data_IF_617545368383
#
_entry.id   IF_617545368383
#
_cell.length_a   1.000
_cell.length_b   1.000
_cell.length_c   1.000
_cell.angle_alpha   90.00
_cell.angle_beta   90.00
_cell.angle_gamma   90.00
#
_symmetry.space_group_name_H-M   'P 1'
#
loop_
_entity.id
_entity.type
_entity.pdbx_description
1 polymer ?
#
# COMPACT_ATOMS: atom_id res chain seq x y z
N UNK A 1 8.32 -6.33 -19.30
CA UNK A 1 9.17 -5.91 -18.22
C UNK A 1 9.20 -5.44 -17.51
N UNK A 2 9.01 -5.88 -16.15
CA UNK A 2 9.16 -4.51 -14.98
C UNK A 2 10.00 -3.01 -14.80
N UNK A 3 9.14 -2.04 -15.48
CA UNK A 3 10.09 -0.98 -16.20
C UNK A 3 10.38 0.14 -14.20
N UNK A 4 10.85 -1.10 -13.53
CA UNK A 4 11.29 -0.01 -12.37
C UNK A 4 12.08 1.18 -12.61
N UNK A 5 12.72 1.26 -13.73
CA UNK A 5 13.35 2.47 -13.75
C UNK A 5 12.83 4.03 -14.02
N UNK A 6 11.45 3.56 -14.01
CA UNK A 6 10.76 5.04 -14.10
C UNK A 6 10.26 5.81 -12.73
N UNK A 7 10.45 4.37 -11.19
CA UNK A 7 9.73 4.72 -9.92
C UNK A 7 11.03 5.56 -9.87
N UNK A 8 10.06 6.74 -9.30
CA UNK A 8 10.91 8.18 -8.37
C UNK A 8 10.94 7.59 -6.96
N UNK A 9 11.63 8.74 -6.43
CA UNK A 9 11.67 9.35 -5.15
C UNK A 9 10.28 9.32 -4.57
N UNK A 10 9.61 9.92 -5.42
CA UNK A 10 8.03 10.34 -5.12
C UNK A 10 7.33 9.43 -4.99
N UNK A 11 7.50 8.37 -5.77
CA UNK A 11 6.52 7.07 -6.10
C UNK A 11 7.34 6.04 -4.70
N UNK A 12 8.25 5.85 -4.14
CA UNK A 12 8.25 5.25 -3.19
C UNK A 12 8.33 6.28 -1.54
N UNK A 13 7.76 7.63 -1.93
CA UNK A 13 6.99 7.99 -0.77
C UNK A 13 5.20 7.77 -0.72
N UNK A 14 4.73 7.57 -1.44
CA UNK A 14 3.71 6.75 -1.85
C UNK A 14 3.51 5.41 -1.62
N UNK A 15 4.32 4.46 -2.01
CA UNK A 15 4.34 3.25 -1.20
C UNK A 15 4.69 2.99 -0.23
N UNK A 16 5.20 3.93 0.63
CA UNK A 16 5.50 4.14 2.16
C UNK A 16 4.10 4.76 2.50
N UNK A 17 3.60 5.39 1.68
CA UNK A 17 2.37 6.11 2.43
C UNK A 17 1.19 4.59 2.37
N UNK A 18 0.92 4.34 1.49
CA UNK A 18 -0.02 3.00 1.24
C UNK A 18 0.23 1.83 2.23
N UNK A 19 1.62 1.68 2.20
CA UNK A 19 1.57 0.15 3.15
C UNK A 19 1.68 0.74 4.51
N UNK A 20 1.87 1.96 4.92
CA UNK A 20 1.74 2.26 6.56
C UNK A 20 0.16 2.04 6.87
N UNK A 21 -0.78 2.78 6.04
CA UNK A 21 -2.09 3.30 5.95
C UNK A 21 -2.36 1.46 5.89
N UNK A 22 -2.37 0.87 5.04
CA UNK A 22 -2.84 -0.26 4.97
C UNK A 22 -2.50 -1.28 6.76
N UNK A 23 -0.94 -1.20 6.92
CA UNK A 23 -1.04 -1.33 8.37
C UNK A 23 -1.81 -1.00 9.33
N UNK A 24 -2.13 0.54 9.37
CA UNK A 24 -2.94 1.03 10.45
C UNK A 24 -4.17 0.56 10.11
N UNK A 25 -4.83 0.35 9.16
CA UNK A 25 -6.19 -0.53 8.85
C UNK A 25 -6.30 -1.88 9.69
N UNK A 26 -5.13 -2.74 9.24
CA UNK A 26 -4.73 -3.83 10.34
C UNK A 26 -4.97 -3.85 11.33
N UNK A 27 -4.44 -2.71 12.01
CA UNK A 27 -4.40 -2.46 13.46
C UNK A 27 -5.85 -2.15 14.14
N UNK A 28 -6.67 -1.24 13.29
CA UNK A 28 -7.92 -1.13 13.74
C UNK A 28 -8.57 -2.63 13.95
N UNK A 29 -8.57 -3.21 12.77
CA UNK A 29 -9.18 -4.83 12.91
C UNK A 29 -8.78 -5.99 13.79
N UNK A 30 -7.52 -6.02 13.79
CA UNK A 30 -6.63 -6.42 15.34
C UNK A 30 -7.38 -6.29 16.65
N UNK A 31 -7.85 -5.22 16.75
CA UNK A 31 -8.57 -4.57 18.11
C UNK A 31 -10.08 -4.66 18.23
N UNK A 32 -10.79 -5.35 17.16
CA UNK A 32 -11.90 -6.08 16.85
C UNK A 32 -12.23 -7.46 17.59
N UNK A 33 -13.13 -7.71 18.08
CA UNK A 33 -13.51 -9.27 18.24
C UNK A 33 -13.20 -10.24 17.06
N UNK A 34 -12.28 -10.86 16.63
CA UNK A 34 -11.91 -11.41 15.68
C UNK A 34 -11.43 -12.90 16.29
N UNK A 35 -11.91 -13.89 14.81
CA UNK A 35 -11.16 -15.64 15.08
C UNK A 35 -9.59 -15.28 15.27
N UNK A 36 -9.26 -16.44 16.10
CA UNK A 36 -7.55 -16.41 16.26
C UNK A 36 -6.44 -16.39 14.87
N UNK A 37 -7.85 -17.25 13.65
CA UNK A 37 -6.84 -17.91 12.96
C UNK A 37 -6.68 -16.51 12.01
N UNK A 38 -7.85 -15.63 11.80
CA UNK A 38 -8.04 -14.39 11.21
C UNK A 38 -7.00 -13.08 11.40
N UNK A 39 -6.51 -13.17 12.87
CA UNK A 39 -5.79 -12.41 14.05
C UNK A 39 -4.15 -12.95 13.51
N UNK A 40 -3.65 -14.66 13.23
CA UNK A 40 -2.55 -14.47 12.45
C UNK A 40 -2.61 -13.90 11.26
N UNK A 41 -3.39 -14.68 10.29
CA UNK A 41 -3.46 -14.31 9.30
C UNK A 41 -2.57 -12.53 9.08
N UNK A 42 -3.20 -11.79 9.79
CA UNK A 42 -3.16 -10.30 9.72
C UNK A 42 -2.43 -9.96 10.30
N UNK A 43 -1.43 -10.35 11.10
CA UNK A 43 0.06 -10.52 11.66
C UNK A 43 0.67 -10.54 11.02
N UNK A 44 0.81 -11.81 10.43
CA UNK A 44 1.62 -12.18 9.30
C UNK A 44 1.75 -11.02 8.10
N UNK A 45 0.89 -10.45 7.70
CA UNK A 45 0.52 -9.47 6.32
C UNK A 45 1.21 -7.98 6.65
N UNK A 46 0.95 -7.83 7.99
CA UNK A 46 1.52 -6.76 8.71
C UNK A 46 3.09 -6.80 8.77
N UNK A 47 3.45 -7.78 9.21
CA UNK A 47 4.72 -7.79 9.03
C UNK A 47 5.48 -7.76 8.02
N UNK A 48 5.14 -8.23 7.05
CA UNK A 48 5.28 -8.07 5.72
C UNK A 48 5.36 -7.28 5.01
N UNK A 49 4.32 -6.25 5.72
CA UNK A 49 4.63 -4.44 4.95
C UNK A 49 5.65 -3.62 5.57
N UNK A 50 5.55 -4.12 7.04
CA UNK A 50 6.50 -3.66 7.81
C UNK A 50 8.11 -3.89 7.77
N UNK A 51 8.10 -4.85 6.64
CA UNK A 51 9.70 -5.15 6.49
C UNK A 51 9.67 -4.46 5.72
N UNK A 52 9.08 -4.50 4.28
CA UNK A 52 9.44 -3.55 3.28
C UNK A 52 9.46 -2.38 3.29
N UNK A 53 8.26 -1.13 4.33
CA UNK A 53 8.64 -0.31 4.49
C UNK A 53 9.73 0.43 5.26
N UNK A 54 9.95 -0.76 6.07
CA UNK A 54 11.68 -0.16 6.64
C UNK A 54 12.60 -0.38 5.78
N UNK A 55 12.86 -1.22 4.79
CA UNK A 55 13.82 -1.33 3.65
C UNK A 55 13.99 -0.12 2.78
N UNK A 56 12.54 0.47 2.64
CA UNK A 56 12.09 1.68 1.63
C UNK A 56 12.56 3.06 2.49
N UNK A 57 12.55 3.19 3.85
CA UNK A 57 13.01 4.07 4.87
C UNK A 57 14.35 3.93 4.86
N UNK A 58 15.11 3.03 5.27
CA UNK A 58 16.70 3.41 5.43
C UNK A 58 17.13 3.45 3.82
N UNK A 59 16.58 3.11 2.69
CA UNK A 59 17.20 3.16 1.27
C UNK A 59 16.20 3.36 0.43
N UNK A 60 15.43 4.46 0.14
CA UNK A 60 14.11 4.92 -0.94
C UNK A 60 14.33 4.88 -1.93
N UNK A 61 14.63 3.30 -2.56
CA UNK A 61 15.06 2.68 -3.74
C UNK A 61 14.37 1.48 -4.11
N UNK A 62 13.71 1.38 -5.43
CA UNK A 62 12.63 -0.12 -5.63
C UNK A 62 13.53 -1.15 -5.93
N UNK A 63 15.01 -0.70 -6.04
CA UNK A 63 16.00 -1.97 -6.45
C UNK A 63 16.78 -2.72 -5.35
N UNK A 64 16.38 -2.22 -3.92
CA UNK A 64 16.55 -2.63 -2.35
C UNK A 64 16.00 -3.36 -2.21
N UNK A 65 14.30 -3.91 -2.58
CA UNK A 65 14.11 -4.74 -2.81
C UNK A 65 14.08 -6.43 -3.14
N UNK A 66 13.86 -7.09 -3.16
CA UNK A 66 13.54 -8.92 -3.49
C UNK A 66 12.40 -9.08 -4.56
N UNK A 67 11.87 -9.81 -4.72
CA UNK A 67 11.24 -10.05 -6.16
C UNK A 67 9.88 -10.39 -5.35
N UNK A 68 10.11 -10.92 -4.23
CA UNK A 68 8.70 -11.37 -3.15
C UNK A 68 8.16 -10.08 -2.33
N UNK A 69 9.77 -9.32 -2.25
CA UNK A 69 9.01 -7.84 -1.38
C UNK A 69 8.50 -6.91 -2.71
N UNK A 70 8.75 -6.88 -3.75
CA UNK A 70 7.90 -6.12 -4.86
C UNK A 70 6.61 -6.43 -5.17
N UNK A 71 5.93 -7.63 -4.66
CA UNK A 71 5.10 -8.74 -4.80
C UNK A 71 3.95 -8.02 -4.08
N UNK A 72 4.94 -8.44 -2.37
CA UNK A 72 4.07 -7.56 -1.39
C UNK A 72 3.80 -6.11 -1.13
N UNK A 73 4.63 -5.21 -2.05
CA UNK A 73 4.50 -3.98 -2.06
C UNK A 73 3.52 -3.93 -2.75
N UNK A 74 3.25 -4.87 -3.98
CA UNK A 74 1.59 -4.60 -5.01
C UNK A 74 0.80 -4.78 -4.80
N UNK A 75 0.82 -5.72 -3.04
CA UNK A 75 -0.16 -6.45 -2.28
C UNK A 75 -0.48 -4.91 -1.69
N UNK A 76 -0.13 -4.43 -0.92
CA UNK A 76 0.18 -3.04 -0.27
C UNK A 76 -0.52 -2.04 -1.27
N UNK A 77 -0.15 -1.78 -2.33
CA UNK A 77 -0.85 -0.73 -3.21
C UNK A 77 -2.25 -1.12 -3.50
N UNK A 78 -2.50 -2.44 -3.59
CA UNK A 78 -3.70 -3.36 -4.27
C UNK A 78 -4.89 -2.75 -2.85
N UNK A 79 -4.24 -3.26 -1.54
CA UNK A 79 -5.49 -2.41 -0.42
C UNK A 79 -5.39 -1.07 -0.24
N UNK A 80 -4.19 -0.36 -0.05
CA UNK A 80 -4.38 1.16 -0.32
C UNK A 80 -5.66 1.55 -1.68
N UNK A 81 -5.78 0.55 -2.68
CA UNK A 81 -7.10 1.16 -3.71
C UNK A 81 -7.92 1.30 -3.10
N UNK A 82 -7.92 -0.53 -2.88
CA UNK A 82 -10.07 -1.12 -2.11
C UNK A 82 -9.89 0.36 -1.01
N UNK A 83 -9.13 1.11 -0.49
CA UNK A 83 -9.66 1.51 0.82
C UNK A 83 -9.44 2.80 -0.26
N UNK A 84 -9.48 3.41 -1.20
CA UNK A 84 -9.47 4.96 -1.66
C UNK A 84 -10.92 4.97 -2.19
N UNK A 85 -11.26 3.75 -2.69
CA UNK A 85 -12.19 3.12 -3.75
C UNK A 85 -13.71 3.35 -2.33
N UNK A 86 -13.56 2.65 -1.35
CA UNK A 86 -14.14 3.06 -0.62
C UNK A 86 -14.48 4.33 0.40
N UNK A 87 -13.29 5.30 0.25
CA UNK A 87 -13.70 6.68 0.64
C UNK A 87 -14.13 7.41 -0.81
N UNK A 88 -14.31 7.08 -1.47
CA UNK A 88 -14.89 7.55 -2.98
C UNK A 88 -16.51 7.32 -2.67
N UNK A 89 -16.44 6.44 -2.06
CA UNK A 89 -18.23 6.15 -2.26
C UNK A 89 -19.08 6.09 -0.88
N UNK A 90 -18.03 6.34 0.54
CA UNK A 90 -18.97 6.51 1.64
C UNK A 90 -18.40 7.63 2.89
N UNK A 91 -17.15 7.76 2.36
CA UNK A 91 -16.38 8.86 3.37
C UNK A 91 -17.39 10.61 3.10
N UNK A 92 -18.08 10.60 2.39
CA UNK A 92 -18.78 12.07 1.80
C UNK A 92 -17.78 12.92 1.57
N UNK A 93 -17.12 12.74 0.91
CA UNK A 93 -16.08 13.59 0.31
C UNK A 93 -16.14 15.06 -0.08
N UNK A 94 -15.73 16.17 -0.22
CA UNK A 94 -16.09 16.99 -0.99
C UNK A 94 -15.63 17.09 -2.35
N UNK A 95 -15.76 18.25 -3.06
CA UNK A 95 -15.23 18.21 -4.53
C UNK A 95 -13.90 18.06 -4.65
N UNK A 96 -12.88 18.50 -4.12
CA UNK A 96 -11.20 18.99 -3.90
C UNK A 96 -11.20 17.61 -3.00
N UNK A 97 -11.49 17.02 -2.04
CA UNK A 97 -11.26 15.76 -1.45
C UNK A 97 -11.22 14.40 -2.57
N UNK A 98 -12.42 14.34 -3.16
CA UNK A 98 -12.53 13.48 -4.30
C UNK A 98 -11.29 13.39 -5.26
N UNK A 99 -11.05 14.65 -5.51
CA UNK A 99 -9.85 14.87 -7.00
C UNK A 99 -8.32 13.95 -6.46
N UNK A 100 -8.51 14.90 -5.29
CA UNK A 100 -6.74 14.18 -4.37
C UNK A 100 -7.34 12.84 -4.34
N UNK A 101 -8.44 11.66 -3.78
CA UNK A 101 -8.07 10.71 -3.72
C UNK A 101 -8.49 9.88 -4.28
N UNK A 102 -9.26 10.12 -5.47
CA UNK A 102 -8.80 9.71 -7.21
C UNK A 102 -7.21 9.96 -7.56
N UNK A 103 -6.38 10.75 -7.38
CA UNK A 103 -5.17 11.10 -7.96
C UNK A 103 -3.90 10.23 -7.53
N UNK A 104 -4.27 9.94 -5.96
CA UNK A 104 -3.38 9.06 -4.88
C UNK A 104 -4.09 8.15 -5.74
N UNK A 105 -5.26 7.31 -5.79
CA UNK A 105 -5.16 5.97 -6.30
C UNK A 105 -5.16 5.73 -7.74
N UNK A 106 -5.08 6.73 -8.62
CA UNK A 106 -4.56 6.85 -10.20
C UNK A 106 -2.34 6.09 -9.84
N UNK A 107 -2.04 6.55 -9.18
CA UNK A 107 -0.68 6.86 -8.74
C UNK A 107 -0.26 5.46 -8.01
N UNK A 108 -1.51 5.13 -7.36
CA UNK A 108 -1.33 4.03 -6.76
C UNK A 108 -1.48 2.95 -7.96
N UNK A 109 -2.50 2.81 -8.75
CA UNK A 109 -2.95 2.23 -9.59
C UNK A 109 -1.58 1.78 -10.92
N UNK A 110 -0.85 2.83 -11.13
CA UNK A 110 0.85 3.15 -11.98
C UNK A 110 1.65 2.27 -11.35
N UNK A 111 1.97 2.24 -9.97
CA UNK A 111 2.90 1.96 -9.42
C UNK A 111 2.71 0.00 -9.93
N UNK A 112 1.31 -0.64 -9.60
CA UNK A 112 0.68 -1.89 -8.89
C UNK A 112 1.62 -1.98 -11.19
N UNK A 113 1.01 -1.31 -11.91
CA UNK A 113 1.33 -1.90 -13.18
C UNK A 113 2.90 -2.05 -13.78
N UNK A 114 3.49 -1.02 -12.88
CA UNK A 114 5.13 -0.84 -13.31
C UNK A 114 5.69 -2.22 -12.70
N UNK A 115 5.20 -2.46 -11.23
CA UNK A 115 5.52 -4.19 -10.32
C UNK A 115 5.27 -5.20 -10.94
N UNK A 116 3.81 -4.89 -11.92
CA UNK A 116 3.34 -6.61 -12.79
C UNK A 116 4.07 -6.83 -13.56
N UNK A 117 4.87 -6.12 -14.55
CA UNK A 117 5.42 -6.10 -15.74
C UNK A 117 6.38 -7.00 -16.24
#
# INVERSE_FOLDING_TARGET
>A
MKSLATITRNDIDIIKLALNDSMSDINKELKEDIKEKKRIELLDYKDKYLKVYNKLRQNPSIYSLSEAELDITAGGLNDAIELLEEMLIDAGLDDQEKEQTISVKNDCRRLVELLAG
#
